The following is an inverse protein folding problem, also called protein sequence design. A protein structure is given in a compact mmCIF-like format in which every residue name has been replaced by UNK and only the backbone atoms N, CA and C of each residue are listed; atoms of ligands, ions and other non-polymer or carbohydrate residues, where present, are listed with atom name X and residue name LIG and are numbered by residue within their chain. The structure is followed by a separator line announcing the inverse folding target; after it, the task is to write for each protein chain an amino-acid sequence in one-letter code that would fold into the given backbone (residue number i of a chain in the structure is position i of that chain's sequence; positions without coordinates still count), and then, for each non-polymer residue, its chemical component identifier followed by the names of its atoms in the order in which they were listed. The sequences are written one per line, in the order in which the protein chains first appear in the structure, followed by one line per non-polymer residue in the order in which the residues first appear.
data_IF_668833309216
#
_entry.id   IF_668833309216
#
_cell.length_a   1.000
_cell.length_b   1.000
_cell.length_c   1.000
_cell.angle_alpha   90.00
_cell.angle_beta   90.00
_cell.angle_gamma   90.00
#
_symmetry.space_group_name_H-M   'P 1'
#
loop_
_entity.id
_entity.type
_entity.pdbx_description
1 polymer ?
#
# COMPACT_ATOMS: atom_id res chain seq x y z
N UNK A 1 6.73 -12.42 2.66
CA UNK A 1 6.09 -11.55 3.11
C UNK A 1 5.99 -10.72 1.09
N UNK A 2 5.21 -10.69 0.89
CA UNK A 2 5.30 -9.70 -0.21
C UNK A 2 6.38 -8.71 -0.33
N UNK A 3 7.06 -8.80 -1.09
CA UNK A 3 7.75 -7.59 -1.52
C UNK A 3 7.64 -6.00 -2.16
N UNK A 4 7.87 -5.09 -1.80
CA UNK A 4 7.11 -3.99 -2.37
C UNK A 4 7.79 -4.11 -3.73
N UNK A 5 8.44 -4.33 -4.78
CA UNK A 5 8.84 -4.72 -6.02
C UNK A 5 7.89 -5.56 -6.63
N UNK A 6 7.60 -6.50 -5.55
CA UNK A 6 7.00 -7.29 -6.54
C UNK A 6 5.73 -7.13 -6.97
N UNK A 7 4.53 -6.49 -5.89
CA UNK A 7 3.44 -5.27 -5.43
C UNK A 7 3.70 -4.89 -6.95
N UNK A 8 4.10 -3.93 -6.48
CA UNK A 8 4.17 -2.71 -7.95
C UNK A 8 4.70 -2.98 -9.20
N UNK A 9 4.98 -4.32 -9.19
CA UNK A 9 5.31 -4.93 -10.62
C UNK A 9 3.88 -5.62 -11.37
N UNK A 10 2.74 -6.39 -10.31
CA UNK A 10 2.15 -6.38 -10.15
C UNK A 10 0.91 -5.74 -10.81
N UNK A 11 0.93 -4.26 -10.58
CA UNK A 11 0.01 -3.38 -10.34
C UNK A 11 0.17 -2.73 -11.82
N UNK A 12 1.52 -2.78 -12.02
CA UNK A 12 2.37 -2.41 -13.57
C UNK A 12 2.04 -3.16 -14.41
N UNK A 13 2.23 -4.44 -14.42
CA UNK A 13 1.55 -5.24 -15.40
C UNK A 13 -0.09 -5.35 -15.87
N UNK A 14 -0.84 -4.78 -14.71
CA UNK A 14 -2.26 -5.26 -14.85
C UNK A 14 -2.52 -3.48 -15.82
N UNK A 15 -1.96 -2.63 -15.44
CA UNK A 15 -1.84 -1.04 -15.98
C UNK A 15 -1.74 -1.25 -17.47
N UNK A 16 -0.22 -2.02 -17.57
CA UNK A 16 0.05 -2.28 -19.06
C UNK A 16 -1.27 -2.75 -19.84
N UNK A 17 -1.46 -4.14 -19.12
CA UNK A 17 -2.52 -4.86 -20.16
C UNK A 17 -3.80 -4.08 -20.28
N UNK A 18 -4.22 -3.44 -19.40
CA UNK A 18 -6.13 -2.49 -19.49
C UNK A 18 -5.55 -1.34 -20.28
N UNK A 19 -4.51 -0.52 -20.44
CA UNK A 19 -3.98 0.20 -21.53
C UNK A 19 -4.44 -0.25 -22.92
N UNK A 20 -4.47 -1.18 -23.39
CA UNK A 20 -4.40 -2.20 -24.69
C UNK A 20 -3.61 -1.90 -25.80
N UNK A 21 -2.28 -0.70 -25.54
CA UNK A 21 -1.61 0.33 -26.20
C UNK A 21 -0.57 -0.56 -26.85
N UNK A 22 -0.66 -0.80 -27.85
CA UNK A 22 0.59 -1.18 -28.95
C UNK A 22 2.34 -1.00 -28.57
N UNK A 23 1.95 0.77 -28.35
CA UNK A 23 3.64 1.15 -27.54
C UNK A 23 2.85 1.87 -26.63
N UNK A 24 3.95 2.08 -25.30
CA UNK A 24 4.07 3.13 -24.51
C UNK A 24 5.00 4.06 -24.43
N UNK A 25 4.74 5.42 -24.60
CA UNK A 25 6.07 6.25 -24.51
C UNK A 25 6.74 5.99 -23.33
N UNK A 26 8.18 6.46 -23.45
CA UNK A 26 9.25 6.10 -22.23
C UNK A 26 8.65 7.18 -20.59
N UNK A 27 7.86 8.23 -21.41
CA UNK A 27 7.42 8.92 -20.06
C UNK A 27 6.43 8.52 -19.46
N UNK A 28 5.36 7.65 -20.50
CA UNK A 28 4.60 7.48 -19.63
C UNK A 28 4.63 5.79 -18.63
N UNK A 29 5.57 4.93 -19.51
CA UNK A 29 5.73 3.89 -19.17
C UNK A 29 6.45 4.43 -17.07
N UNK A 30 7.32 5.19 -17.32
CA UNK A 30 8.10 5.72 -16.36
C UNK A 30 6.95 6.18 -15.08
N UNK A 31 6.14 6.95 -15.67
CA UNK A 31 5.04 7.96 -14.55
C UNK A 31 4.12 6.36 -14.36
N UNK A 32 3.79 5.04 -15.09
CA UNK A 32 3.40 4.20 -14.68
C UNK A 32 3.85 3.33 -13.61
N UNK A 33 5.30 3.43 -13.45
CA UNK A 33 6.28 2.90 -12.63
C UNK A 33 5.93 3.81 -11.56
N UNK A 34 6.39 4.82 -11.35
CA UNK A 34 6.02 5.92 -10.33
C UNK A 34 5.07 5.22 -9.51
N UNK A 35 3.90 5.53 -10.36
CA UNK A 35 2.39 4.78 -9.37
C UNK A 35 2.43 3.89 -9.14
N UNK A 36 2.95 2.98 -9.60
CA UNK A 36 2.74 1.40 -9.01
C UNK A 36 3.92 1.14 -8.06
N UNK A 37 4.92 2.07 -7.77
CA UNK A 37 5.82 2.09 -6.46
C UNK A 37 5.48 2.68 -5.58
N UNK A 38 4.62 3.93 -5.87
CA UNK A 38 3.53 4.41 -4.64
C UNK A 38 2.43 3.54 -3.94
N UNK A 39 1.98 3.56 -4.83
CA UNK A 39 0.49 2.07 -4.57
C UNK A 39 0.82 1.27 -3.60
N UNK A 40 2.46 0.19 -3.95
CA UNK A 40 3.12 -1.00 -3.25
C UNK A 40 3.16 -0.31 -2.21
N UNK A 41 3.89 0.88 -1.89
CA UNK A 41 4.71 1.17 -0.54
C UNK A 41 3.19 1.41 0.12
N UNK A 42 2.42 2.31 -0.12
CA UNK A 42 0.96 2.42 0.36
C UNK A 42 0.59 1.35 1.19
N UNK A 43 0.09 0.38 0.41
CA UNK A 43 -0.01 -0.93 0.58
C UNK A 43 0.66 -1.82 1.75
N UNK A 44 2.12 -1.51 1.57
CA UNK A 44 2.55 -2.19 2.73
C UNK A 44 3.07 -1.44 3.84
N UNK A 45 3.10 0.04 3.69
CA UNK A 45 2.88 0.85 5.05
C UNK A 45 1.86 0.36 5.77
N UNK A 46 0.26 -0.27 5.17
CA UNK A 46 -0.93 -0.43 5.61
C UNK A 46 -0.97 -1.74 6.53
N UNK A 47 -0.30 -2.47 5.62
CA UNK A 47 0.07 -3.93 6.68
C UNK A 47 0.85 -4.07 7.46
N UNK A 48 1.80 -2.92 7.30
CA UNK A 48 2.66 -3.05 8.58
C UNK A 48 2.28 -2.08 9.53
N UNK A 49 1.18 -0.93 9.51
CA UNK A 49 0.66 -0.36 10.14
C UNK A 49 0.12 -1.41 11.86
N UNK A 50 0.82 -1.07 13.05
CA UNK A 50 0.16 -2.22 14.13
C UNK A 50 -0.91 -1.99 14.04
N UNK A 51 -1.81 -3.05 13.90
CA UNK A 51 -2.99 -3.33 14.70
C UNK A 51 -3.17 -2.37 15.90
N UNK A 52 -3.89 -1.13 16.32
CA UNK A 52 -4.16 -0.77 17.10
C UNK A 52 -5.25 -2.04 18.18
N UNK A 53 -5.42 -2.97 18.10
CA UNK A 53 -6.07 -3.35 19.22
C UNK A 53 -6.81 -2.55 20.32
N UNK A 54 -7.75 -1.83 20.20
CA UNK A 54 -8.41 -1.24 21.56
C UNK A 54 -8.99 -2.12 21.88
N UNK A 55 -8.49 -2.57 23.21
CA UNK A 55 -9.55 -3.43 23.94
C UNK A 55 -10.30 -2.49 24.39
N UNK A 56 -11.90 -2.62 24.50
CA UNK A 56 -12.65 -1.29 24.96
C UNK A 56 -13.13 -2.19 26.59
N UNK A 57 -12.43 -3.09 26.70
CA UNK A 57 -12.87 -3.62 28.32
C UNK A 57 -12.05 -3.56 29.26
N UNK A 58 -10.25 -2.51 28.72
CA UNK A 58 -8.97 -2.17 29.70
C UNK A 58 -9.62 -0.41 30.14
N UNK A 59 -10.90 0.21 30.04
CA UNK A 59 -11.24 1.22 29.97
C UNK A 59 -11.84 1.46 31.51
N UNK A 60 -12.12 0.66 32.82
CA UNK A 60 -12.50 0.99 33.62
C UNK A 60 -11.37 0.89 34.97
N UNK A 61 -11.37 1.76 35.33
CA UNK A 61 -11.21 2.37 36.44
C UNK A 61 -10.12 2.21 37.44
N UNK A 62 -8.78 3.01 36.87
CA UNK A 62 -8.34 3.41 38.33
C UNK A 62 -7.44 5.11 38.15
N UNK A 63 -9.14 5.51 38.16
CA UNK A 63 -8.88 7.10 38.75
C UNK A 63 -8.86 7.19 40.42
N UNK A 64 -8.45 6.52 41.15
CA UNK A 64 -8.37 6.53 42.65
C UNK A 64 -7.49 8.11 42.53
N UNK A 65 -8.57 9.20 43.12
CA UNK A 65 -7.86 10.36 43.45
C UNK A 65 -6.75 10.05 45.10
N UNK A 66 -5.51 11.15 44.61
CA UNK A 66 -5.44 11.82 45.93
C UNK A 66 -5.08 11.46 47.21
#
# INVERSE_FOLDING_TARGET
MPNVYAVAWKALKARIAKSRRRSISKADLVQWQLEALEQATDEYAEAAAPTIVVNPERYIGEQEKA
#
